data_IF_735185137084
#
_entry.id   IF_735185137084
#
_cell.length_a   1.000
_cell.length_b   1.000
_cell.length_c   1.000
_cell.angle_alpha   90.00
_cell.angle_beta   90.00
_cell.angle_gamma   90.00
#
_symmetry.space_group_name_H-M   'P 1'
#
loop_
_entity.id
_entity.type
_entity.pdbx_description
1 polymer ?
#
# COMPACT_ATOMS: atom_id res chain seq x y z
N UNK A 1 22.31 52.06 17.12
CA UNK A 1 22.19 50.43 17.53
C UNK A 1 22.05 49.70 16.08
N UNK A 2 23.28 49.33 15.59
CA UNK A 2 23.10 48.70 14.17
C UNK A 2 22.39 47.60 14.32
N UNK A 3 21.21 47.02 13.87
CA UNK A 3 20.95 45.60 13.90
C UNK A 3 21.19 45.21 12.22
N UNK A 4 22.95 44.37 12.25
CA UNK A 4 23.28 43.69 11.45
C UNK A 4 22.38 42.39 11.61
N UNK A 5 21.60 42.81 10.09
CA UNK A 5 20.30 42.16 9.75
C UNK A 5 21.22 40.08 9.39
N UNK A 6 21.29 39.71 10.26
CA UNK A 6 22.33 38.17 10.20
C UNK A 6 21.89 38.00 8.78
N UNK A 7 22.46 37.72 7.62
CA UNK A 7 22.05 37.39 6.38
C UNK A 7 22.16 35.70 6.51
N UNK A 8 20.70 34.98 6.36
CA UNK A 8 20.63 33.54 6.67
C UNK A 8 21.29 33.43 5.37
N UNK A 9 22.39 31.78 5.44
CA UNK A 9 23.16 31.00 4.32
C UNK A 9 21.16 30.91 3.24
N UNK A 10 21.40 30.77 2.31
CA UNK A 10 20.43 30.27 1.13
C UNK A 10 20.43 29.07 1.39
N UNK A 11 19.34 28.22 1.62
CA UNK A 11 18.48 27.34 2.06
C UNK A 11 18.21 26.30 0.61
N UNK A 12 19.00 24.96 0.62
CA UNK A 12 18.69 24.27 -0.12
C UNK A 12 18.68 22.72 -0.09
N UNK A 13 17.81 22.65 -1.23
CA UNK A 13 17.46 20.71 -0.81
C UNK A 13 17.36 20.06 -2.02
N UNK A 14 17.67 19.05 -2.18
CA UNK A 14 17.16 18.02 -3.46
C UNK A 14 15.72 16.74 -2.85
N UNK A 15 14.39 17.05 -3.69
CA UNK A 15 13.67 16.04 -3.16
C UNK A 15 13.79 15.03 -4.34
N UNK A 16 13.35 13.77 -4.40
CA UNK A 16 13.80 12.99 -4.88
C UNK A 16 11.84 12.46 -5.08
N UNK A 17 11.76 11.50 -6.58
CA UNK A 17 10.46 11.31 -6.88
C UNK A 17 10.64 10.69 -7.64
N UNK A 18 9.83 9.64 -7.95
CA UNK A 18 9.63 8.51 -8.84
C UNK A 18 8.24 7.95 -9.18
N UNK A 19 8.30 7.94 -10.66
CA UNK A 19 6.98 7.78 -11.59
C UNK A 19 6.52 8.67 -12.32
N UNK A 20 6.92 10.07 -11.96
CA UNK A 20 6.80 11.00 -12.48
C UNK A 20 7.81 11.70 -13.68
N UNK A 21 6.84 12.59 -14.85
CA UNK A 21 7.64 13.43 -15.50
C UNK A 21 8.48 14.24 -14.94
N UNK A 22 9.39 14.49 -15.40
CA UNK A 22 10.20 15.78 -14.64
C UNK A 22 9.98 17.14 -15.43
N UNK A 23 9.30 16.90 -16.64
CA UNK A 23 8.20 18.24 -16.69
C UNK A 23 7.43 18.58 -15.93
N UNK A 24 6.38 17.88 -15.38
CA UNK A 24 5.28 17.82 -14.59
C UNK A 24 5.89 18.27 -13.06
N UNK A 25 7.46 17.78 -12.89
CA UNK A 25 7.70 17.89 -11.39
C UNK A 25 8.47 19.70 -11.79
N UNK A 26 8.57 19.63 -12.53
CA UNK A 26 9.54 21.30 -12.66
C UNK A 26 8.63 22.16 -12.86
N UNK A 27 7.06 22.06 -13.34
CA UNK A 27 6.06 23.33 -13.93
C UNK A 27 5.81 23.21 -12.29
N UNK A 28 5.26 22.49 -11.10
CA UNK A 28 5.01 22.70 -9.88
C UNK A 28 6.11 23.21 -9.09
N UNK A 29 7.24 23.21 -8.97
CA UNK A 29 7.92 23.94 -8.76
C UNK A 29 8.02 25.37 -8.97
N UNK A 30 8.02 25.26 -10.03
CA UNK A 30 7.81 27.06 -10.72
C UNK A 30 6.63 27.44 -9.80
N UNK A 31 5.39 26.46 -9.69
CA UNK A 31 5.17 27.35 -8.86
C UNK A 31 4.64 27.84 -7.51
N UNK A 32 5.98 27.32 -6.78
CA UNK A 32 6.26 28.13 -5.62
C UNK A 32 7.08 28.81 -5.46
N UNK A 33 7.09 29.39 -6.63
CA UNK A 33 8.15 30.89 -6.67
C UNK A 33 9.78 30.73 -6.19
N UNK A 34 10.07 29.47 -6.02
CA UNK A 34 11.63 29.15 -5.92
C UNK A 34 12.69 29.04 -7.18
N UNK A 35 13.62 29.30 -6.95
CA UNK A 35 14.23 28.56 -8.29
C UNK A 35 15.03 27.03 -8.24
N UNK A 36 14.36 26.27 -8.72
CA UNK A 36 13.82 25.34 -8.81
C UNK A 36 14.59 24.67 -10.49
N UNK A 37 15.54 23.42 -10.07
CA UNK A 37 16.21 22.21 -11.23
C UNK A 37 15.76 21.15 -11.23
N UNK A 38 14.84 20.57 -12.45
CA UNK A 38 14.44 19.46 -12.09
C UNK A 38 15.44 18.25 -13.01
N UNK A 39 16.10 16.99 -12.66
CA UNK A 39 16.73 16.43 -13.94
C UNK A 39 16.11 15.33 -13.83
N UNK A 40 15.76 14.41 -14.91
CA UNK A 40 15.48 13.66 -15.33
C UNK A 40 16.85 12.04 -15.30
N UNK A 41 16.43 10.86 -14.18
CA UNK A 41 17.27 9.62 -14.65
C UNK A 41 16.43 8.64 -14.74
N UNK A 42 15.83 8.27 -15.95
CA UNK A 42 15.02 7.32 -16.07
C UNK A 42 13.59 7.37 -15.75
N UNK A 43 13.31 6.81 -14.90
CA UNK A 43 11.77 7.17 -14.39
C UNK A 43 12.10 8.12 -13.09
N UNK A 44 13.38 8.08 -12.18
CA UNK A 44 13.83 8.88 -11.20
C UNK A 44 13.52 10.74 -11.51
N UNK A 45 13.16 11.31 -11.28
CA UNK A 45 13.11 12.78 -11.04
C UNK A 45 13.90 13.17 -9.71
N UNK A 46 15.13 13.85 -9.77
CA UNK A 46 15.70 14.96 -8.94
C UNK A 46 15.46 16.27 -8.93
N UNK A 47 14.82 16.71 -8.18
CA UNK A 47 14.04 18.69 -8.05
C UNK A 47 15.38 19.05 -6.95
N UNK A 48 16.51 19.69 -6.99
CA UNK A 48 17.46 20.55 -6.62
C UNK A 48 16.41 22.22 -6.29
N UNK A 49 16.07 22.11 -5.32
CA UNK A 49 15.61 23.68 -4.94
C UNK A 49 16.22 24.72 -4.03
N UNK A 50 16.40 26.07 -4.21
CA UNK A 50 16.66 26.84 -3.58
C UNK A 50 16.14 28.01 -3.21
N UNK A 51 16.09 28.62 -1.65
CA UNK A 51 15.39 29.54 -1.28
C UNK A 51 16.42 30.19 -0.63
N UNK A 52 15.55 31.60 0.12
CA UNK A 52 16.44 33.04 0.20
C UNK A 52 16.28 32.34 2.14
N UNK A 53 15.54 31.51 2.21
CA UNK A 53 14.84 31.52 3.85
C UNK A 53 14.71 29.97 4.27
N UNK A 54 14.60 29.42 4.98
CA UNK A 54 14.86 27.92 5.37
C UNK A 54 13.05 27.78 5.13
N UNK A 55 12.13 29.19 6.19
CA UNK A 55 11.22 28.93 5.99
C UNK A 55 10.37 28.50 4.47
N UNK A 56 10.94 29.88 3.34
CA UNK A 56 10.13 29.28 1.96
C UNK A 56 10.54 28.54 1.64
N UNK A 57 12.05 27.59 1.88
CA UNK A 57 12.31 26.24 1.56
C UNK A 57 11.33 25.53 2.12
N UNK A 58 10.90 25.46 3.27
CA UNK A 58 9.48 24.53 4.07
C UNK A 58 8.06 24.82 3.41
N UNK A 59 8.15 26.33 3.01
CA UNK A 59 6.29 26.03 2.74
C UNK A 59 6.63 25.31 1.12
N UNK A 60 7.88 25.27 0.34
CA UNK A 60 7.98 24.73 -0.73
C UNK A 60 7.58 23.28 -0.97
N UNK A 61 8.80 23.04 -0.12
CA UNK A 61 8.70 21.06 0.18
C UNK A 61 6.90 20.81 0.84
N UNK A 62 6.24 21.54 1.49
CA UNK A 62 4.76 21.03 2.04
C UNK A 62 3.99 21.00 0.83
N UNK A 63 4.03 22.50 0.08
CA UNK A 63 3.02 22.36 -1.11
C UNK A 63 3.79 20.90 -2.10
N UNK A 64 4.93 20.66 -2.26
CA UNK A 64 5.43 19.36 -3.29
C UNK A 64 4.91 18.47 -2.90
N UNK A 65 4.67 18.44 -1.47
CA UNK A 65 4.77 17.23 -0.70
C UNK A 65 3.21 16.22 -0.89
N UNK A 66 2.38 17.61 -1.06
CA UNK A 66 1.16 17.59 -0.94
C UNK A 66 0.64 16.73 -2.29
N UNK A 67 1.08 17.66 -3.06
CA UNK A 67 1.11 17.43 -4.61
C UNK A 67 1.60 16.11 -5.46
N UNK A 68 2.59 15.40 -4.99
CA UNK A 68 3.40 14.22 -5.56
C UNK A 68 3.18 13.12 -4.02
N UNK A 69 2.85 13.60 -2.95
CA UNK A 69 2.69 12.52 -2.21
C UNK A 69 2.65 11.09 -2.47
N UNK A 70 2.63 10.69 -2.96
CA UNK A 70 3.23 9.40 -3.50
C UNK A 70 4.04 8.88 -4.33
N UNK A 71 4.66 10.00 -4.85
CA UNK A 71 5.64 9.34 -5.74
C UNK A 71 7.17 10.10 -5.22
N UNK A 72 7.42 11.24 -3.62
CA UNK A 72 7.86 11.52 -3.68
C UNK A 72 8.80 10.97 -2.70
N UNK A 73 10.04 10.55 -2.79
CA UNK A 73 10.03 8.81 -1.26
C UNK A 73 11.50 9.78 -0.69
N UNK A 74 12.06 10.47 -1.17
CA UNK A 74 12.97 11.00 0.26
C UNK A 74 13.57 12.37 -0.61
N UNK A 75 14.65 12.67 0.03
CA UNK A 75 15.70 13.91 0.34
C UNK A 75 17.00 13.61 0.51
N UNK A 76 17.52 14.91 -0.78
CA UNK A 76 19.15 14.16 -0.20
C UNK A 76 19.90 13.36 -1.02
N UNK A 77 20.48 12.38 -0.32
CA UNK A 77 21.24 10.70 -0.70
C UNK A 77 19.98 10.00 -0.68
N UNK A 78 18.54 10.05 -0.15
CA UNK A 78 18.10 8.95 0.43
C UNK A 78 17.83 8.05 -1.12
N UNK A 79 18.06 6.83 -1.27
CA UNK A 79 18.05 6.11 -2.45
C UNK A 79 16.78 5.57 -2.23
N UNK A 80 15.74 4.94 -3.29
CA UNK A 80 14.72 4.29 -3.49
C UNK A 80 14.80 3.31 -2.84
N UNK A 81 15.44 2.12 -2.98
CA UNK A 81 16.26 1.03 -2.14
C UNK A 81 15.43 1.22 -0.75
N UNK A 82 16.71 2.25 -0.15
CA UNK A 82 16.63 2.47 1.34
C UNK A 82 14.78 3.00 1.38
N UNK A 83 14.49 3.84 0.65
CA UNK A 83 12.98 4.09 1.26
C UNK A 83 12.07 3.33 1.08
N UNK A 84 12.24 2.51 0.25
CA UNK A 84 11.58 0.89 0.03
C UNK A 84 11.50 -0.12 1.36
N UNK A 85 12.79 0.27 1.91
CA UNK A 85 13.36 -0.88 2.84
C UNK A 85 12.74 -0.05 4.28
N UNK A 86 12.83 1.28 4.37
CA UNK A 86 12.58 1.92 5.41
C UNK A 86 11.17 1.26 5.82
N UNK A 87 10.49 1.52 4.17
CA UNK A 87 8.76 1.24 4.65
C UNK A 87 8.08 0.52 4.97
N UNK A 88 8.64 -0.76 4.67
CA UNK A 88 8.15 -2.29 5.04
C UNK A 88 8.76 -2.08 6.47
N UNK A 89 10.01 -1.86 7.01
CA UNK A 89 10.31 -1.62 8.14
C UNK A 89 9.54 -1.27 9.10
N UNK A 90 8.58 -0.56 8.94
CA UNK A 90 8.26 1.24 9.58
C UNK A 90 6.38 0.07 9.85
N UNK A 91 6.02 -0.42 8.94
CA UNK A 91 5.21 -1.23 8.89
C UNK A 91 5.18 -2.52 9.19
N UNK A 92 6.53 -3.09 9.56
CA UNK A 92 6.77 -4.21 10.24
C UNK A 92 6.03 -5.46 9.21
N UNK A 93 6.31 -5.21 7.90
CA UNK A 93 5.71 -6.40 6.58
C UNK A 93 7.59 -6.42 5.87
N UNK A 94 7.53 -8.38 5.52
CA UNK A 94 7.88 -8.82 5.03
C UNK A 94 8.03 -9.03 3.78
N UNK A 95 8.60 -8.65 2.35
CA UNK A 95 8.78 -8.90 1.00
C UNK A 95 9.52 -10.54 0.70
N UNK A 96 8.71 -11.36 0.03
CA UNK A 96 9.65 -12.68 -0.45
C UNK A 96 9.74 -12.42 -2.16
N UNK A 97 10.95 -12.72 -2.70
CA UNK A 97 10.29 -13.81 -4.04
C UNK A 97 9.78 -14.89 -4.25
N UNK A 98 9.29 -14.89 -5.23
CA UNK A 98 8.28 -15.73 -5.87
C UNK A 98 9.08 -16.56 -6.89
N UNK A 99 10.21 -15.74 -7.18
CA UNK A 99 10.95 -16.40 -8.28
C UNK A 99 12.85 -16.17 -8.59
N UNK A 100 13.26 -17.15 -9.04
CA UNK A 100 14.79 -16.64 -8.77
C UNK A 100 15.08 -14.87 -10.10
N UNK A 101 13.84 -14.74 -10.82
CA UNK A 101 14.32 -13.44 -11.82
C UNK A 101 13.71 -12.37 -10.78
N UNK A 102 12.73 -12.42 -9.93
CA UNK A 102 12.66 -11.60 -9.15
C UNK A 102 13.50 -11.52 -7.98
N UNK A 103 14.52 -12.72 -7.90
CA UNK A 103 15.37 -12.56 -6.60
C UNK A 103 16.59 -11.96 -7.05
N UNK A 104 17.03 -11.72 -8.20
CA UNK A 104 18.30 -11.52 -8.74
C UNK A 104 18.20 -9.76 -9.27
N UNK A 105 16.79 -9.42 -9.51
CA UNK A 105 16.27 -7.77 -9.43
C UNK A 105 16.62 -7.33 -8.71
N UNK A 106 16.34 -7.96 -7.26
CA UNK A 106 16.07 -7.06 -5.68
C UNK A 106 17.44 -7.23 -4.99
N UNK A 107 17.93 -8.29 -5.18
CA UNK A 107 19.01 -9.11 -3.91
C UNK A 107 20.25 -7.96 -3.95
N UNK A 108 20.66 -8.11 -4.88
CA UNK A 108 21.66 -7.09 -5.42
C UNK A 108 21.44 -5.60 -4.56
N UNK A 109 20.19 -4.87 -4.79
CA UNK A 109 20.02 -3.94 -4.46
C UNK A 109 20.05 -3.59 -2.94
N UNK A 110 18.80 -4.76 -2.32
CA UNK A 110 18.73 -4.59 -0.82
C UNK A 110 19.77 -5.09 -0.34
N UNK A 111 20.54 -5.83 -0.67
CA UNK A 111 22.09 -6.14 0.41
C UNK A 111 23.04 -4.84 0.82
N UNK A 112 22.59 -3.66 -0.14
CA UNK A 112 23.26 -2.71 0.03
C UNK A 112 22.54 -1.77 1.36
N UNK A 113 21.41 -2.20 1.70
CA UNK A 113 20.86 -1.54 3.41
C UNK A 113 20.36 -2.30 4.07
N UNK A 114 21.74 -1.71 5.53
CA UNK A 114 21.10 -2.58 6.30
C UNK A 114 19.41 -3.07 7.19
N UNK A 115 18.87 -2.30 6.80
CA UNK A 115 17.05 -2.96 7.43
C UNK A 115 16.79 -4.04 6.34
N UNK A 116 17.38 -4.08 5.47
CA UNK A 116 17.17 -5.05 4.30
C UNK A 116 16.68 -6.38 5.15
N UNK A 117 17.73 -6.94 5.70
CA UNK A 117 17.87 -8.03 6.61
C UNK A 117 16.76 -8.24 7.47
N UNK A 118 15.93 -7.53 7.38
CA UNK A 118 14.58 -7.22 8.73
C UNK A 118 13.45 -7.51 7.69
N UNK A 119 13.84 -7.28 6.66
CA UNK A 119 12.10 -7.21 5.69
C UNK A 119 12.44 -7.44 4.53
N UNK A 120 13.40 -8.48 4.07
CA UNK A 120 13.38 -8.83 2.99
C UNK A 120 14.18 -10.59 2.75
N UNK A 121 13.49 -11.17 2.88
CA UNK A 121 13.64 -12.79 3.05
C UNK A 121 14.81 -12.85 1.73
N UNK A 122 15.65 -13.22 1.84
CA UNK A 122 17.09 -13.40 0.54
C UNK A 122 16.59 -15.08 -0.04
N UNK A 123 16.47 -15.79 1.49
CA UNK A 123 15.81 -17.06 0.71
C UNK A 123 15.06 -17.71 0.30
N UNK A 124 13.64 -17.51 1.29
CA UNK A 124 12.75 -18.15 1.85
C UNK A 124 11.79 -18.94 0.32
N UNK A 125 12.30 -18.41 -0.92
CA UNK A 125 11.22 -19.02 -2.14
C UNK A 125 12.09 -19.27 -3.18
N UNK A 126 13.63 -18.90 -3.49
CA UNK A 126 14.15 -18.62 -4.07
C UNK A 126 15.39 -19.85 -4.06
N UNK A 127 15.72 -20.35 -3.26
CA UNK A 127 16.75 -21.16 -3.37
C UNK A 127 16.74 -22.54 -2.02
N UNK A 128 16.09 -21.94 -1.58
CA UNK A 128 16.25 -23.10 0.25
C UNK A 128 15.12 -24.15 -0.34
N UNK A 129 13.91 -24.57 -0.26
CA UNK A 129 13.22 -25.87 0.11
C UNK A 129 12.81 -26.49 -0.84
N UNK A 130 14.20 -27.45 -1.51
CA UNK A 130 12.76 -28.42 -2.48
C UNK A 130 11.77 -28.51 -2.60
N UNK A 131 11.34 -29.00 -1.10
CA UNK A 131 9.70 -29.33 -0.73
C UNK A 131 8.84 -28.29 -0.92
N UNK A 132 9.58 -27.15 -0.96
CA UNK A 132 8.78 -25.23 -0.76
C UNK A 132 8.71 -25.20 -2.50
N UNK A 133 9.10 -25.45 -2.89
CA UNK A 133 9.80 -25.81 -4.62
C UNK A 133 8.54 -26.19 -4.97
N UNK A 134 8.31 -27.92 -4.98
CA UNK A 134 7.94 -28.36 -5.49
C UNK A 134 6.20 -28.09 -5.25
N UNK A 135 5.88 -27.64 -3.86
CA UNK A 135 4.42 -27.17 -3.62
C UNK A 135 4.17 -25.51 -4.78
N UNK A 136 5.13 -24.52 -5.11
CA UNK A 136 4.76 -23.59 -5.61
C UNK A 136 4.54 -24.21 -6.83
N UNK A 137 5.62 -25.16 -7.80
CA UNK A 137 5.48 -25.69 -9.07
C UNK A 137 4.07 -26.53 -9.23
N UNK A 138 3.71 -27.20 -8.45
CA UNK A 138 2.45 -28.11 -8.48
C UNK A 138 1.20 -27.49 -8.85
N UNK A 139 1.40 -25.96 -7.86
CA UNK A 139 0.15 -25.12 -7.67
C UNK A 139 0.21 -24.34 -9.18
N UNK A 140 1.84 -23.92 -9.62
CA UNK A 140 1.85 -23.26 -11.03
C UNK A 140 1.35 -24.17 -12.39
N UNK A 141 1.70 -25.78 -12.12
CA UNK A 141 1.63 -26.52 -13.15
C UNK A 141 -0.03 -26.57 -13.58
N UNK A 142 -1.25 -26.55 -13.01
CA UNK A 142 -2.19 -26.29 -13.53
C UNK A 142 -2.84 -24.81 -14.14
N UNK A 143 -2.01 -24.19 -14.33
CA UNK A 143 -2.58 -22.59 -14.49
C UNK A 143 -2.69 -22.78 -15.98
N UNK A 144 -3.74 -22.72 -16.61
CA UNK A 144 -4.31 -22.18 -18.15
C UNK A 144 -3.30 -20.90 -17.96
N UNK A 145 -2.64 -20.34 -19.16
CA UNK A 145 -2.38 -19.66 -19.48
C UNK A 145 -0.52 -19.28 -19.83
N UNK A 146 -0.18 -18.02 -20.31
CA UNK A 146 0.82 -18.16 -20.67
C UNK A 146 2.13 -17.27 -19.20
N UNK A 147 3.40 -17.23 -19.36
CA UNK A 147 4.34 -17.35 -18.47
C UNK A 147 3.79 -15.90 -17.39
N UNK A 148 3.37 -15.01 -17.75
CA UNK A 148 2.38 -14.05 -16.87
C UNK A 148 1.57 -14.63 -15.63
N UNK A 149 0.41 -15.47 -16.42
CA UNK A 149 -0.57 -16.15 -15.62
C UNK A 149 0.02 -17.33 -14.62
N UNK A 150 1.02 -17.55 -15.05
CA UNK A 150 2.09 -18.87 -14.21
C UNK A 150 2.84 -17.94 -13.11
N UNK A 151 3.25 -16.77 -13.68
CA UNK A 151 3.97 -15.89 -12.19
C UNK A 151 3.26 -15.38 -11.76
N UNK A 152 1.80 -14.74 -11.90
CA UNK A 152 1.20 -14.42 -10.99
C UNK A 152 0.34 -15.63 -9.73
N UNK A 153 0.51 -17.05 -10.40
CA UNK A 153 -0.12 -18.02 -9.29
C UNK A 153 0.80 -18.44 -8.41
N UNK A 154 2.22 -18.07 -9.12
CA UNK A 154 3.80 -18.68 -8.27
C UNK A 154 3.72 -16.98 -7.00
N UNK A 155 3.79 -15.98 -7.37
CA UNK A 155 3.56 -14.89 -6.58
C UNK A 155 2.62 -15.36 -5.04
N UNK A 156 0.87 -15.54 -5.88
CA UNK A 156 0.36 -15.84 -4.98
C UNK A 156 0.54 -16.86 -3.96
N UNK A 157 1.28 -18.15 -5.00
CA UNK A 157 1.83 -19.11 -3.59
C UNK A 157 2.83 -18.62 -2.50
N UNK A 158 3.35 -18.40 -3.22
CA UNK A 158 5.16 -17.92 -2.16
C UNK A 158 4.25 -17.13 -1.16
N UNK A 159 3.19 -15.72 -1.57
CA UNK A 159 2.69 -15.33 -0.20
C UNK A 159 1.96 -16.08 0.76
N UNK A 160 1.03 -17.07 0.24
CA UNK A 160 0.56 -17.83 1.11
C UNK A 160 1.34 -18.74 2.13
N UNK A 161 2.74 -19.61 1.27
CA UNK A 161 3.30 -20.19 2.14
C UNK A 161 4.09 -19.36 3.17
N UNK A 162 4.29 -19.01 2.56
CA UNK A 162 5.56 -17.34 3.46
C UNK A 162 5.03 -17.00 4.82
N UNK A 163 3.49 -16.67 4.31
CA UNK A 163 2.87 -15.69 5.44
C UNK A 163 3.41 -14.21 5.02
N UNK A 164 4.53 -13.67 4.20
CA UNK A 164 4.74 -12.82 4.10
C UNK A 164 3.49 -11.45 3.71
N UNK A 165 4.09 -10.56 4.01
CA UNK A 165 2.89 -9.45 3.60
C UNK A 165 2.66 -9.44 2.18
N UNK A 166 4.06 -9.34 1.61
CA UNK A 166 3.72 -9.33 -0.28
C UNK A 166 4.85 -10.61 -0.63
N UNK A 167 5.00 -10.44 -1.86
CA UNK A 167 5.60 -11.15 -2.87
C UNK A 167 5.53 -10.81 -4.23
N UNK A 168 7.00 -10.51 -4.40
CA UNK A 168 7.57 -10.41 -5.65
C UNK A 168 7.69 -11.18 -6.41
N UNK A 169 7.49 -11.16 -8.16
CA UNK A 169 7.46 -12.16 -8.84
C UNK A 169 7.31 -11.09 -10.08
N UNK A 170 8.76 -11.87 -11.12
CA UNK A 170 8.78 -10.90 -12.69
C UNK A 170 8.89 -12.26 -13.91
N UNK A 171 8.38 -11.90 -15.07
CA UNK A 171 8.73 -12.60 -16.24
C UNK A 171 9.36 -11.30 -17.36
N UNK A 172 10.46 -11.89 -17.30
CA UNK A 172 11.46 -10.73 -18.02
C UNK A 172 11.70 -11.47 -20.03
N UNK A 173 11.40 -10.28 -20.70
CA UNK A 173 11.11 -10.51 -21.78
C UNK A 173 11.84 -10.03 -22.95
N UNK A 174 12.38 -9.82 -23.94
CA UNK A 174 13.49 -9.01 -24.95
C UNK A 174 13.15 -7.94 -24.56
N UNK A 175 12.06 -7.02 -24.82
CA UNK A 175 12.53 -5.55 -24.63
C UNK A 175 11.82 -5.42 -22.87
N UNK A 176 11.04 -6.15 -22.43
CA UNK A 176 10.67 -5.63 -21.36
C UNK A 176 10.29 -6.62 -20.24
N UNK A 177 10.02 -6.03 -19.29
CA UNK A 177 9.88 -7.45 -18.06
C UNK A 177 8.55 -6.81 -16.84
N UNK A 178 7.80 -7.93 -16.88
CA UNK A 178 6.15 -7.80 -16.56
C UNK A 178 6.58 -8.22 -14.75
N UNK A 179 6.40 -7.11 -13.84
CA UNK A 179 6.40 -6.96 -12.53
C UNK A 179 5.17 -7.50 -11.78
N UNK A 180 5.20 -8.22 -10.88
CA UNK A 180 4.30 -8.30 -10.07
C UNK A 180 4.25 -8.20 -8.72
N UNK A 181 3.40 -7.45 -7.83
CA UNK A 181 4.08 -7.55 -6.52
C UNK A 181 2.47 -8.03 -6.02
N UNK A 182 2.71 -9.12 -5.43
CA UNK A 182 1.49 -9.67 -4.48
C UNK A 182 1.37 -9.55 -3.41
N UNK A 183 -0.31 -9.55 -2.80
CA UNK A 183 -0.48 -9.17 -1.34
C UNK A 183 -1.58 -10.50 -1.54
N UNK A 184 -2.01 -10.73 0.25
CA UNK A 184 -3.23 -11.54 0.41
C UNK A 184 -4.57 -11.31 -0.17
N UNK A 185 -4.54 -9.96 -1.16
CA UNK A 185 -5.83 -9.61 -1.91
C UNK A 185 -5.79 -9.43 -3.76
N UNK A 186 -4.85 -10.06 -3.41
CA UNK A 186 -4.66 -9.69 -5.25
C UNK A 186 -3.20 -9.13 -5.38
N UNK A 187 -2.49 -8.91 -6.87
CA UNK A 187 -1.11 -8.38 -7.35
C UNK A 187 -1.35 -6.93 -8.27
N UNK A 188 -0.59 -6.39 -7.97
CA UNK A 188 -0.16 -5.41 -8.63
C UNK A 188 0.46 -5.93 -9.64
N UNK A 189 0.30 -5.39 -10.78
CA UNK A 189 1.29 -5.67 -12.41
C UNK A 189 1.03 -4.35 -12.84
N UNK A 190 2.87 -4.18 -13.51
CA UNK A 190 3.21 -3.59 -14.30
C UNK A 190 4.61 -3.86 -15.09
N UNK A 191 4.25 -3.71 -16.66
CA UNK A 191 5.34 -3.89 -17.39
C UNK A 191 6.06 -2.78 -17.70
N UNK A 192 7.85 -2.92 -17.86
CA UNK A 192 8.26 -1.87 -17.46
C UNK A 192 9.56 -2.06 -18.59
N UNK A 193 10.14 -1.42 -19.35
CA UNK A 193 10.97 -1.41 -20.11
C UNK A 193 12.22 -1.66 -19.51
N UNK A 194 13.18 -2.73 -20.03
CA UNK A 194 14.30 -3.41 -19.63
C UNK A 194 15.10 -2.37 -19.38
N UNK A 195 15.43 -1.45 -20.05
CA UNK A 195 16.05 -0.11 -20.03
C UNK A 195 15.44 1.11 -18.88
N UNK A 196 14.12 0.79 -18.34
CA UNK A 196 13.66 1.33 -17.69
C UNK A 196 13.91 1.49 -16.02
N UNK A 197 14.90 0.14 -15.86
CA UNK A 197 14.90 0.22 -14.96
C UNK A 197 14.11 -1.01 -13.96
N UNK A 198 13.53 -1.75 -14.22
CA UNK A 198 12.24 -2.82 -13.48
C UNK A 198 12.45 -3.16 -12.31
N UNK A 199 14.19 -3.07 -11.36
CA UNK A 199 14.19 -3.13 -10.04
C UNK A 199 13.58 -2.42 -9.25
N UNK A 200 13.63 -0.87 -10.05
CA UNK A 200 13.38 0.24 -9.20
C UNK A 200 11.45 0.26 -9.02
N UNK A 201 11.12 -0.22 -10.04
CA UNK A 201 9.59 0.03 -10.26
C UNK A 201 9.14 -0.74 -9.57
N UNK A 202 9.91 -2.16 -9.42
CA UNK A 202 9.08 -3.20 -8.24
C UNK A 202 9.45 -2.94 -6.92
N UNK A 203 10.23 -1.96 -6.56
CA UNK A 203 10.59 -1.15 -5.27
C UNK A 203 9.47 0.12 -4.89
N UNK A 204 9.56 0.93 -5.77
CA UNK A 204 8.76 1.72 -5.65
C UNK A 204 6.92 1.30 -5.62
N UNK A 205 6.53 0.11 -6.28
CA UNK A 205 5.15 -0.71 -6.24
C UNK A 205 5.71 -1.18 -4.53
N UNK A 206 6.81 -2.08 -4.00
CA UNK A 206 6.96 -2.31 -2.82
C UNK A 206 6.40 -0.75 -1.36
N UNK A 207 7.38 0.23 -1.81
CA UNK A 207 7.05 1.34 -1.00
C UNK A 207 6.01 1.74 -0.84
N UNK A 208 5.25 2.02 -2.17
CA UNK A 208 3.69 2.40 -2.01
C UNK A 208 2.95 1.53 -1.30
N UNK A 209 2.74 0.34 -1.69
CA UNK A 209 2.13 -0.70 -1.06
C UNK A 209 2.43 -0.89 0.63
N UNK A 210 3.46 -0.61 0.84
CA UNK A 210 3.59 -1.11 2.31
C UNK A 210 3.20 0.37 2.77
N UNK A 211 3.28 1.45 2.41
CA UNK A 211 2.90 3.06 3.02
C UNK A 211 1.21 2.80 2.65
N UNK A 212 0.72 1.97 1.78
CA UNK A 212 -0.56 2.42 1.72
C UNK A 212 -1.21 3.43 0.71
N UNK A 213 0.01 4.00 -0.31
CA UNK A 213 0.03 5.36 -1.09
C UNK A 213 -0.75 4.42 -2.24
N UNK A 214 -1.73 5.39 -3.34
CA UNK A 214 -1.56 5.02 -5.17
C UNK A 214 -0.17 4.65 -5.75
N UNK A 215 -0.75 3.32 -6.06
CA UNK A 215 0.31 2.85 -6.98
C UNK A 215 0.14 3.80 -8.29
N UNK A 216 2.23 3.95 -8.69
CA UNK A 216 2.21 4.63 -10.45
C UNK A 216 1.36 4.01 -11.83
N UNK A 217 1.18 5.64 -12.10
CA UNK A 217 0.10 5.26 -13.73
C UNK A 217 0.88 4.01 -14.05
N UNK A 218 0.03 3.30 -14.87
CA UNK A 218 0.15 1.75 -15.31
C UNK A 218 0.75 0.63 -14.69
N UNK A 219 0.08 1.40 -13.07
CA UNK A 219 0.57 -0.30 -12.84
C UNK A 219 -0.60 -0.69 -12.14
N UNK A 220 -1.35 -1.89 -12.83
CA UNK A 220 -2.96 -2.21 -12.65
C UNK A 220 -2.85 -3.43 -11.34
N UNK A 221 -4.29 -2.80 -10.68
CA UNK A 221 -4.70 -4.08 -9.58
C UNK A 221 -4.84 -5.21 -10.47
N UNK A 222 -4.68 -6.78 -10.12
CA UNK A 222 -5.36 -8.03 -10.38
C UNK A 222 -5.58 -8.49 -9.13
N UNK A 223 -7.13 -9.08 -9.07
CA UNK A 223 -7.33 -10.12 -8.48
C UNK A 223 -6.91 -11.47 -8.81
N UNK A 224 -6.48 -12.21 -8.04
CA UNK A 224 -6.07 -13.91 -8.17
C UNK A 224 -7.39 -14.74 -8.59
N UNK A 225 -7.25 -15.65 -9.69
CA UNK A 225 -7.96 -16.48 -10.24
C UNK A 225 -8.83 -15.62 -11.51
N UNK A 226 -8.74 -14.15 -11.75
CA UNK A 226 -8.68 -13.42 -12.88
C UNK A 226 -8.15 -13.52 -13.86
N UNK A 227 -8.67 -13.57 -15.29
CA UNK A 227 -7.34 -12.90 -16.16
C UNK A 227 -6.67 -11.54 -16.68
N UNK A 228 -5.45 -11.89 -16.54
CA UNK A 228 -4.96 -10.90 -16.85
C UNK A 228 -5.31 -10.25 -17.83
N UNK A 229 -5.66 -8.41 -17.68
CA UNK A 229 -6.21 -7.73 -18.81
C UNK A 229 -4.89 -7.11 -19.48
N UNK A 230 -5.19 -7.51 -21.22
CA UNK A 230 -4.33 -6.97 -22.11
C UNK A 230 -3.10 -5.83 -21.64
N UNK A 231 -3.60 -4.78 -21.29
CA UNK A 231 -2.54 -3.30 -20.98
C UNK A 231 -1.89 -3.65 -19.30
N UNK A 232 -2.00 -4.70 -18.95
CA UNK A 232 -0.81 -4.86 -17.85
C UNK A 232 0.04 -5.46 -18.37
N UNK A 233 0.13 -5.96 -19.64
CA UNK A 233 1.47 -6.95 -19.99
C UNK A 233 1.90 -5.82 -20.97
N UNK A 234 1.48 -4.40 -21.25
CA UNK A 234 2.14 -3.52 -22.16
C UNK A 234 2.98 -2.31 -21.14
N UNK A 235 3.86 -2.16 -22.08
CA UNK A 235 4.68 -0.85 -21.14
C UNK A 235 3.92 0.25 -21.45
N UNK A 236 3.65 1.03 -20.68
CA UNK A 236 3.18 2.02 -20.39
C UNK A 236 4.12 3.15 -20.35
N UNK A 237 3.78 4.41 -21.08
CA UNK A 237 4.65 5.43 -20.72
C UNK A 237 3.79 6.44 -20.24
N UNK A 238 5.56 7.28 -18.88
CA UNK A 238 5.06 8.19 -18.05
C UNK A 238 3.96 9.64 -18.46
N UNK A 239 3.54 9.18 -18.52
CA UNK A 239 2.19 10.64 -19.27
C UNK A 239 2.00 11.67 -17.62
N UNK A 240 1.86 11.69 -16.96
CA UNK A 240 2.71 12.58 -15.95
C UNK A 240 0.48 13.06 -15.66
N UNK A 241 -0.04 12.21 -16.08
CA UNK A 241 -1.19 11.97 -15.39
C UNK A 241 -1.83 12.04 -13.91
N UNK A 242 -2.60 11.01 -13.39
CA UNK A 242 -3.00 10.70 -11.86
C UNK A 242 -1.96 9.27 -11.68
N UNK A 243 -1.79 9.33 -10.55
CA UNK A 243 -1.21 7.78 -9.83
C UNK A 243 -2.71 7.23 -9.72
N UNK A 244 -1.99 5.22 -10.25
CA UNK A 244 -3.04 4.84 -10.12
C UNK A 244 -4.14 4.57 -9.13
N UNK A 245 -5.58 4.68 -9.48
CA UNK A 245 -6.55 4.73 -8.24
C UNK A 245 -6.39 3.64 -6.94
N UNK A 246 -5.88 4.04 -5.93
CA UNK A 246 -5.92 4.02 -4.77
C UNK A 246 -7.28 2.43 -4.53
N UNK A 247 -7.02 1.17 -4.27
CA UNK A 247 -7.61 0.22 -3.63
C UNK A 247 -8.05 1.02 -2.23
N UNK A 248 -9.72 1.93 -1.87
CA UNK A 248 -9.77 2.19 -1.26
C UNK A 248 -10.42 0.93 -0.20
N UNK A 249 -9.40 1.32 0.87
CA UNK A 249 -9.80 0.41 2.09
C UNK A 249 -11.10 0.66 2.35
N UNK A 250 -11.67 -0.75 2.82
CA UNK A 250 -13.60 -0.77 2.91
C UNK A 250 -12.74 -0.49 4.65
N UNK A 251 -13.16 0.83 5.29
CA UNK A 251 -12.93 0.87 6.35
C UNK A 251 -14.06 -0.19 7.04
N UNK A 252 -13.75 -0.59 8.14
CA UNK A 252 -14.33 -1.49 8.53
C UNK A 252 -15.16 -1.28 9.58
N UNK A 253 -15.56 -0.17 9.29
CA UNK A 253 -16.81 0.42 9.73
C UNK A 253 -17.94 -0.31 10.57
N UNK A 254 -18.58 -0.86 9.45
CA UNK A 254 -19.58 -2.17 9.97
C UNK A 254 -19.30 -3.04 11.47
N UNK A 255 -18.04 -3.37 11.18
CA UNK A 255 -17.39 -4.61 12.20
C UNK A 255 -17.12 -3.64 13.44
N UNK A 256 -16.56 -2.31 13.34
CA UNK A 256 -16.41 -1.54 14.42
C UNK A 256 -17.59 -0.85 15.10
N UNK A 257 -18.51 -0.53 14.44
CA UNK A 257 -20.20 -0.54 15.11
C UNK A 257 -20.69 -1.62 15.34
N UNK A 258 -20.66 -2.86 14.99
CA UNK A 258 -21.34 -4.05 15.46
C UNK A 258 -20.03 -5.29 16.81
N UNK A 259 -19.02 -4.21 17.00
CA UNK A 259 -18.30 -4.51 17.80
C UNK A 259 -18.88 -3.48 19.02
N UNK A 260 -18.70 -2.55 19.14
CA UNK A 260 -19.07 -1.00 19.65
C UNK A 260 -20.58 -1.70 20.68
N UNK A 261 -21.75 -2.02 19.44
CA UNK A 261 -22.82 -2.62 19.82
C UNK A 261 -23.15 -4.06 20.80
N UNK A 262 -22.52 -5.32 20.10
CA UNK A 262 -22.21 -6.07 20.93
C UNK A 262 -21.74 -5.54 22.26
N UNK A 263 -20.33 -4.78 22.59
CA UNK A 263 -19.84 -3.94 24.02
C UNK A 263 -21.16 -3.63 24.74
N UNK A 264 -21.58 -2.80 24.19
CA UNK A 264 -23.10 -2.33 25.05
C UNK A 264 -24.07 -3.06 25.44
N UNK A 265 -24.50 -3.88 24.62
CA UNK A 265 -25.60 -4.93 25.08
C UNK A 265 -24.54 -6.39 25.79
N UNK A 266 -23.30 -6.58 26.32
CA UNK A 266 -22.75 -6.71 27.10
C UNK A 266 -22.94 -6.19 28.48
N UNK A 267 -22.66 -4.95 28.34
CA UNK A 267 -22.99 -3.79 29.31
C UNK A 267 -24.00 -3.81 30.31
N UNK A 268 -24.85 -3.69 29.48
CA UNK A 268 -26.37 -3.47 29.40
C UNK A 268 -26.74 -4.83 30.32
N UNK A 269 -26.62 -5.97 29.51
CA UNK A 269 -26.67 -7.19 30.35
C UNK A 269 -25.88 -7.40 31.92
N UNK A 270 -24.71 -7.11 31.81
CA UNK A 270 -23.67 -7.24 33.26
C UNK A 270 -24.28 -6.11 33.97
N UNK A 271 -25.34 -4.39 33.57
CA UNK A 271 -25.44 -3.79 34.68
C UNK A 271 -27.07 -4.70 35.10
N UNK A 272 -27.98 -5.01 34.24
CA UNK A 272 -29.33 -5.59 34.52
C UNK A 272 -28.84 -6.87 35.76
N UNK A 273 -27.89 -7.73 35.38
CA UNK A 273 -27.60 -8.61 36.41
C UNK A 273 -26.94 -8.47 37.48
N UNK A 274 -26.55 -7.10 37.53
CA UNK A 274 -26.16 -6.59 38.95
C UNK A 274 -27.15 -5.81 39.62
N UNK A 275 -28.51 -5.25 39.09
CA UNK A 275 -29.20 -4.70 39.71
C UNK A 275 -30.38 -5.47 39.79
N UNK A 276 -30.42 -6.74 39.39
CA UNK A 276 -31.58 -7.83 39.72
C UNK A 276 -30.74 -8.59 40.66
N UNK A 277 -29.55 -8.89 41.18
CA UNK A 277 -28.78 -9.64 41.50
C UNK A 277 -29.00 -11.25 41.39
N UNK A 278 -29.21 -11.33 39.78
CA UNK A 278 -28.99 -12.42 38.95
C UNK A 278 -30.55 -13.23 38.87
N UNK A 279 -31.62 -12.15 38.62
CA UNK A 279 -33.24 -12.82 38.33
C UNK A 279 -33.54 -12.12 37.73
N UNK A 280 -33.31 -12.27 36.44
CA UNK A 280 -34.23 -11.85 35.29
C UNK A 280 -35.36 -11.67 35.46
N UNK A 281 -36.08 -12.20 35.59
CA UNK A 281 -37.85 -11.82 35.94
C UNK A 281 -38.02 -11.03 36.37
N UNK A 282 -36.92 -10.24 37.57
CA UNK A 282 -37.45 -9.04 38.52
C UNK A 282 -37.27 -7.89 37.27
N UNK A 283 -37.10 -7.89 36.29
CA UNK A 283 -36.33 -6.82 35.43
C UNK A 283 -37.73 -5.82 34.80
N UNK A 284 -38.94 -6.41 34.52
CA UNK A 284 -39.87 -5.69 33.95
C UNK A 284 -40.52 -5.01 35.45
N UNK A 285 -40.40 -4.80 36.72
CA UNK A 285 -40.81 -4.49 37.69
C UNK A 285 -39.73 -3.05 38.22
N UNK A 286 -38.47 -3.18 37.74
CA UNK A 286 -37.92 -2.10 38.39
C UNK A 286 -37.11 -1.34 37.00
N UNK A 287 -38.04 -1.28 35.94
CA UNK A 287 -37.55 -0.58 34.43
C UNK A 287 -38.49 0.67 35.33
N UNK A 288 -37.72 2.05 34.65
CA UNK A 288 -38.70 3.34 35.19
C UNK A 288 -40.30 2.99 33.96
N UNK A 289 -41.34 3.98 34.41
CA UNK A 289 -42.61 3.61 33.71
C UNK A 289 -42.82 3.77 32.29
N UNK A 290 -41.94 4.54 31.50
CA UNK A 290 -42.27 4.77 30.36
C UNK A 290 -41.27 3.72 29.72
N UNK A 291 -40.36 2.89 30.08
CA UNK A 291 -40.28 1.28 29.57
C UNK A 291 -40.63 0.17 29.77
N UNK A 292 -41.64 0.41 31.33
CA UNK A 292 -42.36 -0.41 31.21
C UNK A 292 -43.60 -0.81 30.38
N UNK A 293 -44.54 0.39 29.57
CA UNK A 293 -45.16 0.31 28.97
C UNK A 293 -44.84 0.29 27.67
N UNK A 294 -43.54 0.23 26.95
CA UNK A 294 -43.18 -0.34 26.13
C UNK A 294 -43.30 -1.49 25.55
N UNK A 295 -42.99 -1.99 26.63
CA UNK A 295 -42.18 -3.99 26.74
C UNK A 295 -44.52 -4.59 26.70
N UNK A 296 -45.00 -3.87 27.30
CA UNK A 296 -46.67 -4.40 27.35
C UNK A 296 -47.34 -3.95 26.32
N UNK A 297 -46.89 -2.62 25.24
CA UNK A 297 -47.73 -2.63 23.83
C UNK A 297 -47.28 -4.38 23.13
N UNK A 298 -46.18 -4.58 22.89
CA UNK A 298 -45.79 -5.49 22.60
C UNK A 298 -47.06 -7.00 22.50
N UNK A 299 -47.47 -7.10 23.72
CA UNK A 299 -48.74 -8.41 24.23
C UNK A 299 -50.06 -7.88 23.45
N UNK A 300 -50.24 -7.27 22.59
CA UNK A 300 -51.48 -6.85 22.19
C UNK A 300 -51.33 -7.95 20.65
N UNK A 301 -52.78 -9.05 21.19
CA UNK A 301 -53.24 -10.40 20.04
C UNK A 301 -53.39 -9.75 18.98
N UNK A 302 -52.61 -10.88 18.10
CA UNK A 302 -52.32 -11.29 16.65
C UNK A 302 -53.77 -10.74 16.39
N UNK A 303 -54.72 -10.12 16.33
CA UNK A 303 -55.97 -10.30 15.41
C UNK A 303 -56.26 -11.02 14.56
N UNK A 304 -56.65 -12.30 13.93
CA UNK A 304 -56.39 -13.28 12.84
C UNK A 304 -57.43 -12.64 12.20
N UNK A 305 -57.13 -12.12 10.88
CA UNK A 305 -58.03 -11.98 9.30
C UNK A 305 -58.00 -13.45 8.58
N UNK A 306 -59.12 -14.48 8.83
CA UNK A 306 -59.25 -15.18 8.22
C UNK A 306 -59.73 -14.40 6.58
N UNK A 307 -58.98 -14.89 5.48
CA UNK A 307 -59.02 -14.53 4.24
C UNK A 307 -60.15 -15.57 3.82
N UNK A 308 -61.36 -14.96 3.40
CA UNK A 308 -62.48 -15.28 2.46
C UNK A 308 -62.10 -15.23 0.98
#
# INVERSE_FOLDING_TARGET
>A
MNHEEKATAPAACVLRLFGVPAERVQLAAQETGLAAQCRAQGAETLLALRAETPAGLDAAKRQLHAQFAAALYGEGETTLVQAAARALEARRRLLVCADASAGALLETRLETVAAAEKVFDFGAMSYADEKTRTKLDAKTRRVKGGAAAMALARVQAAQRFSGAAYAAGCVERAEDTVLFLGSRKGCWVRTAANSGAPALWLLDMTRRAALGLPQAEGTIWQKYGCPLPPEALAVQPLTGTADAPHLKRKKHRLRNFLLVLLLAALAALAAAWYYTGGDFAALPQQLPAPLQELLRADSLPRSGAKLI
#
